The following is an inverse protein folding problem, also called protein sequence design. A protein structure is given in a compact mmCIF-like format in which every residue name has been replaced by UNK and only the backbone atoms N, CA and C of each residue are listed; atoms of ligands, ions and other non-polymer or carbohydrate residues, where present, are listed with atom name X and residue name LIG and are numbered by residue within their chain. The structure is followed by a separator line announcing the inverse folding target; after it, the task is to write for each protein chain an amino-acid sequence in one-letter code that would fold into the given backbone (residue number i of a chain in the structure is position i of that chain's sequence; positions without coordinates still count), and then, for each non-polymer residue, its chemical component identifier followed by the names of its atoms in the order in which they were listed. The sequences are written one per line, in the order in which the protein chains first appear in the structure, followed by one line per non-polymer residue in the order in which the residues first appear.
data_IF_648340386296
#
_entry.id   IF_648340386296
#
_cell.length_a   1.000
_cell.length_b   1.000
_cell.length_c   1.000
_cell.angle_alpha   90.00
_cell.angle_beta   90.00
_cell.angle_gamma   90.00
#
_symmetry.space_group_name_H-M   'P 1'
#
loop_
_entity.id
_entity.type
_entity.pdbx_description
1 polymer ?
#
# COMPACT_ATOMS: atom_id res chain seq x y z
N UNK A 1 -41.78 18.67 62.16
CA UNK A 1 -41.86 17.31 61.99
C UNK A 1 -41.87 17.48 60.28
N UNK A 2 -40.37 16.72 59.48
CA UNK A 2 -40.07 16.73 58.48
C UNK A 2 -39.86 17.23 57.44
N UNK A 3 -37.96 17.65 57.44
CA UNK A 3 -37.84 18.47 56.55
C UNK A 3 -37.62 17.76 54.98
N UNK A 4 -38.04 18.36 54.07
CA UNK A 4 -38.47 17.92 52.43
C UNK A 4 -37.28 18.73 51.84
N UNK A 5 -35.89 18.75 52.31
CA UNK A 5 -34.90 19.29 51.13
C UNK A 5 -35.16 18.85 49.91
N UNK A 6 -34.83 19.34 48.90
CA UNK A 6 -34.75 19.18 47.10
C UNK A 6 -33.40 18.30 47.50
N UNK A 7 -33.46 17.35 47.45
CA UNK A 7 -32.25 16.43 46.23
C UNK A 7 -32.51 16.05 45.71
N UNK A 8 -32.79 16.32 44.39
CA UNK A 8 -32.57 15.88 43.40
C UNK A 8 -31.17 15.37 43.26
N UNK A 9 -31.19 14.38 43.52
CA UNK A 9 -30.11 13.41 42.97
C UNK A 9 -30.40 12.76 41.62
N UNK A 10 -29.96 14.29 41.15
CA UNK A 10 -29.50 13.60 39.55
C UNK A 10 -28.50 12.75 39.43
N UNK A 11 -29.06 10.94 39.95
CA UNK A 11 -28.58 9.80 39.15
C UNK A 11 -28.13 10.11 37.61
N UNK A 12 -27.44 10.92 37.51
CA UNK A 12 -26.26 11.47 36.22
C UNK A 12 -25.38 10.27 36.92
N UNK A 13 -25.70 8.56 36.94
CA UNK A 13 -24.14 8.01 36.48
C UNK A 13 -23.64 8.90 35.58
N UNK A 14 -22.77 9.53 35.79
CA UNK A 14 -21.34 10.18 34.81
C UNK A 14 -20.96 8.62 34.53
N UNK A 15 -21.41 7.51 34.13
CA UNK A 15 -20.86 7.07 33.24
C UNK A 15 -20.28 7.84 32.36
N UNK A 16 -18.71 7.31 32.84
CA UNK A 16 -17.96 7.65 31.79
C UNK A 16 -17.70 6.57 30.79
N UNK A 17 -18.74 7.84 29.94
CA UNK A 17 -18.93 6.45 28.43
C UNK A 17 -17.42 6.78 27.75
N UNK A 18 -17.07 5.77 27.64
CA UNK A 18 -15.64 5.83 26.98
C UNK A 18 -15.94 5.75 25.56
N UNK A 19 -15.74 6.76 24.77
CA UNK A 19 -15.98 6.39 23.70
C UNK A 19 -15.62 5.68 23.08
N UNK A 20 -16.27 4.90 22.23
CA UNK A 20 -15.90 3.40 21.76
C UNK A 20 -14.55 3.76 21.13
N UNK A 21 -13.15 3.02 21.35
CA UNK A 21 -11.81 3.43 21.04
C UNK A 21 -11.60 2.85 19.05
N UNK A 22 -11.27 3.52 18.17
CA UNK A 22 -12.06 3.47 16.92
C UNK A 22 -10.47 4.07 15.98
N UNK A 23 -10.34 3.60 15.51
CA UNK A 23 -9.19 3.62 13.87
C UNK A 23 -9.72 4.20 12.78
N UNK A 24 -9.20 5.73 12.56
CA UNK A 24 -9.05 6.36 11.69
C UNK A 24 -8.08 6.32 10.50
N UNK A 25 -8.19 6.57 9.45
CA UNK A 25 -7.57 6.71 8.38
C UNK A 25 -7.96 5.56 6.81
N UNK A 26 -7.24 5.58 5.62
CA UNK A 26 -7.04 5.07 4.77
C UNK A 26 -7.45 3.64 4.90
N UNK A 27 -8.48 3.15 3.77
CA UNK A 27 -8.50 1.47 3.55
C UNK A 27 -7.40 0.92 2.97
N UNK A 28 -6.96 1.59 2.01
CA UNK A 28 -5.67 0.90 1.09
C UNK A 28 -4.67 1.76 1.47
N UNK A 29 -3.42 1.26 0.76
CA UNK A 29 -2.25 1.75 0.98
C UNK A 29 -1.28 1.23 -0.79
N UNK A 30 -0.93 2.06 -1.18
CA UNK A 30 0.54 1.45 -2.45
C UNK A 30 1.59 0.84 -1.61
N UNK A 31 1.54 -0.25 -1.87
CA UNK A 31 2.91 -1.03 -1.42
C UNK A 31 3.97 0.47 -1.36
N UNK A 32 4.77 0.25 0.03
CA UNK A 32 6.12 0.89 0.53
C UNK A 32 5.53 2.47 0.32
N UNK A 33 4.46 2.89 0.43
CA UNK A 33 3.73 4.09 0.67
C UNK A 33 3.62 4.04 2.31
N UNK A 34 3.14 5.27 2.65
CA UNK A 34 3.09 5.71 3.93
C UNK A 34 2.07 6.82 4.35
N UNK A 35 1.12 6.57 5.34
CA UNK A 35 0.34 7.49 5.67
C UNK A 35 -0.23 7.47 7.31
N UNK A 36 -1.18 8.15 7.43
CA UNK A 36 -1.53 8.92 8.58
C UNK A 36 -2.36 8.25 9.13
N UNK A 37 -2.69 7.49 10.53
CA UNK A 37 -3.71 6.74 11.43
C UNK A 37 -3.81 7.81 12.79
N UNK A 38 -5.07 7.64 13.03
CA UNK A 38 -5.36 8.26 14.16
C UNK A 38 -6.27 7.08 15.29
N UNK A 39 -5.97 7.56 16.09
CA UNK A 39 -7.35 6.58 17.49
C UNK A 39 -8.12 7.99 18.01
N UNK A 40 -9.21 7.49 18.11
CA UNK A 40 -9.81 8.27 19.01
C UNK A 40 -11.06 7.32 19.99
N UNK A 41 -11.38 7.75 21.16
CA UNK A 41 -11.88 7.34 22.43
C UNK A 41 -11.23 6.65 22.88
N UNK A 42 -10.96 5.27 23.75
CA UNK A 42 -10.19 4.97 25.08
C UNK A 42 -9.76 5.80 25.57
N UNK A 43 -8.52 5.35 26.19
CA UNK A 43 -7.79 6.30 27.90
C UNK A 43 -6.33 6.04 27.16
N UNK A 44 -5.69 6.46 26.98
CA UNK A 44 -3.89 7.15 26.62
C UNK A 44 -3.37 6.48 28.45
N UNK A 45 -2.01 5.64 27.41
CA UNK A 45 -1.71 5.47 26.46
C UNK A 45 -2.14 4.53 25.51
N UNK A 46 -1.76 4.96 24.17
CA UNK A 46 -2.29 4.17 22.77
C UNK A 46 -0.79 3.33 23.15
N UNK A 47 -0.84 1.84 22.66
CA UNK A 47 0.32 1.00 22.23
C UNK A 47 -0.38 0.61 20.55
N UNK A 48 0.49 1.02 19.96
CA UNK A 48 0.16 1.02 17.84
C UNK A 48 0.88 -0.40 18.52
N UNK A 49 0.45 -1.61 17.03
CA UNK A 49 1.14 -2.94 16.26
C UNK A 49 0.73 -2.63 15.27
N UNK A 50 1.75 -2.90 14.45
CA UNK A 50 0.76 -3.58 12.87
C UNK A 50 2.00 -4.83 12.42
N UNK A 51 1.21 -5.70 11.47
CA UNK A 51 1.34 -6.87 10.93
C UNK A 51 1.77 -6.66 9.61
N UNK A 52 1.69 -7.61 8.97
CA UNK A 52 1.71 -7.89 7.30
C UNK A 52 3.30 -7.20 6.99
N UNK A 53 4.26 -7.06 7.63
CA UNK A 53 5.62 -6.55 7.14
C UNK A 53 5.59 -4.50 7.42
N UNK A 54 4.24 -4.26 7.56
CA UNK A 54 3.73 -2.92 7.73
C UNK A 54 5.28 -2.18 8.44
N UNK A 55 5.08 -0.87 8.67
CA UNK A 55 6.27 -0.16 9.88
C UNK A 55 5.55 1.15 10.36
N UNK A 56 5.71 1.19 11.54
CA UNK A 56 5.03 2.07 12.51
C UNK A 56 6.81 3.23 12.27
N UNK A 57 6.39 4.42 11.77
CA UNK A 57 7.48 5.54 11.85
C UNK A 57 6.67 6.75 12.98
N UNK A 58 8.85 6.90 13.81
CA UNK A 58 7.96 7.74 14.52
C UNK A 58 7.70 7.18 16.07
N UNK A 59 7.05 8.17 16.47
CA UNK A 59 6.55 7.77 18.57
C UNK A 59 5.14 8.28 18.37
N UNK A 60 4.07 6.67 18.57
CA UNK A 60 2.80 6.70 18.17
C UNK A 60 2.02 7.37 19.54
N UNK A 61 1.12 8.25 19.68
CA UNK A 61 0.22 8.99 20.31
C UNK A 61 -1.21 8.59 19.81
N UNK A 62 -1.88 10.40 19.64
CA UNK A 62 -3.05 9.60 18.93
C UNK A 62 -3.47 9.92 17.39
N UNK A 63 -2.13 10.50 17.08
CA UNK A 63 -1.62 9.80 15.57
C UNK A 63 -0.34 9.00 15.65
N UNK A 64 -0.37 8.01 14.49
CA UNK A 64 0.80 7.29 14.25
C UNK A 64 1.07 7.57 12.66
N UNK A 65 2.26 7.15 12.20
CA UNK A 65 2.57 7.04 10.49
C UNK A 65 2.99 5.69 10.21
N UNK A 66 2.12 5.14 9.67
CA UNK A 66 2.34 3.64 8.98
C UNK A 66 3.30 3.71 7.47
N UNK A 67 4.07 3.02 7.28
CA UNK A 67 4.38 2.40 6.31
C UNK A 67 4.18 1.07 5.67
N UNK A 68 3.34 0.65 4.69
CA UNK A 68 3.20 -0.52 4.02
C UNK A 68 3.95 -1.19 3.62
N UNK A 69 4.53 -2.52 3.99
CA UNK A 69 4.56 -3.67 3.21
C UNK A 69 4.43 -3.94 1.73
N UNK A 70 4.32 -5.38 1.33
CA UNK A 70 3.94 -5.76 -0.11
C UNK A 70 2.94 -6.64 0.73
N UNK A 71 2.35 -6.65 1.73
CA UNK A 71 1.31 -7.37 1.75
C UNK A 71 0.06 -6.71 2.68
N UNK A 72 -1.13 -7.18 2.37
CA UNK A 72 -2.27 -6.32 3.10
C UNK A 72 -1.91 -6.62 4.71
N UNK A 73 -2.11 -5.83 5.74
CA UNK A 73 -2.03 -5.70 7.13
C UNK A 73 -2.93 -5.56 8.24
N UNK A 74 -2.81 -5.56 9.65
CA UNK A 74 -4.02 -5.38 10.48
C UNK A 74 -2.87 -3.84 11.58
N UNK A 75 -3.91 -2.88 11.28
CA UNK A 75 -3.17 -2.40 12.28
C UNK A 75 -4.08 -2.48 14.04
N UNK A 76 -3.59 -2.77 15.02
CA UNK A 76 -3.94 -2.60 16.21
C UNK A 76 -3.61 -1.87 16.85
N UNK A 77 -4.64 -1.08 17.78
CA UNK A 77 -4.23 -0.11 18.87
C UNK A 77 -4.78 -0.99 20.34
N UNK A 78 -3.61 -0.81 21.30
CA UNK A 78 -4.31 -1.14 22.70
C UNK A 78 -4.13 -0.13 23.63
N UNK A 79 -4.96 -0.26 24.76
CA UNK A 79 -5.27 1.05 25.43
C UNK A 79 -6.03 0.01 26.94
N UNK A 80 -6.05 0.81 28.00
CA UNK A 80 -6.05 -0.14 29.05
C UNK A 80 -7.87 -0.47 29.30
N UNK A 81 -8.31 -0.75 28.48
CA UNK A 81 -9.70 -0.87 28.12
C UNK A 81 -9.79 -2.00 27.33
N UNK A 82 -9.00 -2.53 26.34
CA UNK A 82 -9.19 -3.21 25.11
C UNK A 82 -8.21 -2.61 24.40
N UNK A 83 -8.66 -3.92 22.95
CA UNK A 83 -7.93 -3.62 21.86
C UNK A 83 -8.81 -3.17 20.60
N UNK A 84 -8.50 -2.22 20.10
CA UNK A 84 -9.14 -2.44 18.59
C UNK A 84 -8.54 -2.63 17.10
N UNK A 85 -8.98 -2.61 16.31
CA UNK A 85 -8.04 -3.85 15.20
C UNK A 85 -8.84 -2.96 13.59
N UNK A 86 -8.12 -2.21 12.37
CA UNK A 86 -8.61 -1.90 11.55
C UNK A 86 -7.71 -2.71 10.49
N UNK A 87 -8.59 -2.97 9.14
CA UNK A 87 -7.43 -4.00 8.19
C UNK A 87 -7.00 -3.21 7.06
N UNK A 88 -6.09 -3.13 6.45
CA UNK A 88 -5.93 -1.93 5.21
C UNK A 88 -4.89 -2.90 4.14
N UNK A 89 -5.72 -3.11 3.11
CA UNK A 89 -5.04 -3.56 1.93
C UNK A 89 -3.93 -2.91 1.18
N UNK A 90 -3.24 -3.51 0.70
CA UNK A 90 -1.91 -3.38 -0.15
C UNK A 90 -2.43 -3.15 -1.66
N UNK A 91 -2.15 -1.75 -2.15
CA UNK A 91 -2.15 -2.46 -3.34
C UNK A 91 -0.58 -2.44 -4.52
N UNK A 92 -0.34 -3.21 -4.72
CA UNK A 92 0.71 -3.88 -5.00
C UNK A 92 1.03 -3.27 -6.43
N UNK A 93 2.51 -2.51 -6.47
CA UNK A 93 2.96 -2.02 -7.52
C UNK A 93 3.09 -2.71 -8.87
N UNK A 94 2.87 -2.08 -9.88
CA UNK A 94 2.42 -2.52 -11.20
C UNK A 94 4.12 -2.75 -11.56
N UNK A 95 4.22 -4.49 -11.94
CA UNK A 95 5.83 -4.55 -12.28
C UNK A 95 5.88 -4.94 -13.70
N UNK A 96 7.09 -4.04 -13.74
CA UNK A 96 7.30 -4.37 -15.53
C UNK A 96 8.62 -5.62 -15.58
N UNK A 97 7.68 -6.73 -16.43
CA UNK A 97 8.72 -8.02 -16.97
C UNK A 97 8.75 -7.43 -18.23
N UNK A 98 10.06 -7.55 -19.01
CA UNK A 98 10.40 -7.86 -20.08
C UNK A 98 11.56 -9.02 -20.31
N UNK A 99 10.97 -10.13 -21.25
CA UNK A 99 12.24 -10.67 -21.76
C UNK A 99 12.50 -10.80 -22.70
N UNK A 100 13.49 -11.52 -23.56
CA UNK A 100 14.30 -11.66 -25.09
C UNK A 100 14.53 -12.65 -25.31
N UNK A 101 14.58 -13.29 -26.52
CA UNK A 101 15.74 -14.81 -26.77
C UNK A 101 16.70 -14.51 -26.79
N UNK A 102 17.51 -13.07 -26.37
CA UNK A 102 18.46 -12.47 -26.62
C UNK A 102 19.09 -13.50 -25.77
N UNK A 103 21.11 -13.65 -26.31
CA UNK A 103 21.46 -13.25 -27.22
C UNK A 103 21.41 -13.98 -28.58
N UNK A 104 21.04 -13.61 -29.52
CA UNK A 104 20.63 -14.45 -31.48
C UNK A 104 21.53 -14.46 -32.14
N UNK A 105 22.22 -14.99 -33.19
CA UNK A 105 23.33 -14.58 -33.90
C UNK A 105 22.40 -14.25 -35.39
N UNK A 106 23.58 -13.16 -35.79
CA UNK A 106 23.58 -12.33 -37.35
C UNK A 106 22.15 -13.59 -38.27
N UNK A 107 21.14 -12.27 -38.73
CA UNK A 107 20.22 -13.07 -39.76
C UNK A 107 19.08 -13.93 -38.71
N UNK A 108 19.13 -13.76 -37.70
CA UNK A 108 17.76 -14.63 -37.06
C UNK A 108 17.11 -13.37 -36.49
N UNK A 109 15.81 -13.93 -35.59
CA UNK A 109 14.77 -13.09 -35.28
C UNK A 109 14.72 -12.89 -34.00
N UNK A 110 15.10 -11.57 -33.57
CA UNK A 110 14.69 -11.31 -31.97
C UNK A 110 13.44 -11.29 -31.61
N UNK A 111 13.14 -12.09 -30.42
CA UNK A 111 11.66 -11.99 -30.05
C UNK A 111 11.68 -11.47 -28.48
N UNK A 112 10.86 -10.24 -28.44
CA UNK A 112 10.45 -10.20 -26.96
C UNK A 112 9.22 -9.78 -26.89
N UNK A 113 9.06 -10.40 -25.38
CA UNK A 113 8.44 -10.29 -24.97
C UNK A 113 8.04 -9.43 -23.27
N UNK A 114 6.52 -8.99 -23.21
CA UNK A 114 6.56 -7.89 -22.24
C UNK A 114 5.14 -8.84 -21.17
N UNK A 115 5.47 -9.06 -20.22
CA UNK A 115 4.66 -10.04 -18.88
C UNK A 115 4.08 -9.11 -18.18
N UNK A 116 3.74 -7.93 -18.36
CA UNK A 116 2.78 -6.59 -18.24
C UNK A 116 1.61 -7.17 -18.83
N UNK A 117 0.47 -6.61 -17.80
CA UNK A 117 -0.65 -7.37 -18.30
C UNK A 117 -1.56 -5.68 -17.66
N UNK A 118 -2.02 -4.72 -18.27
CA UNK A 118 -3.19 -4.01 -17.94
C UNK A 118 -2.23 -2.39 -19.06
N UNK A 119 -1.28 -2.84 -19.58
CA UNK A 119 -1.23 -1.39 -19.74
C UNK A 119 -1.81 -0.77 -21.18
N UNK A 120 -2.56 0.66 -21.34
CA UNK A 120 -3.15 1.03 -22.44
C UNK A 120 -2.39 1.08 -23.51
N UNK A 121 -1.49 1.32 -23.93
CA UNK A 121 -0.40 1.40 -25.07
C UNK A 121 1.11 0.96 -24.60
N UNK A 122 1.88 0.21 -25.22
CA UNK A 122 2.98 -0.26 -25.83
C UNK A 122 3.62 0.44 -26.44
N UNK A 123 4.81 1.09 -26.11
CA UNK A 123 5.95 1.34 -26.89
C UNK A 123 7.17 0.85 -26.53
N UNK A 124 7.82 0.42 -27.88
CA UNK A 124 9.49 -0.01 -27.53
C UNK A 124 10.14 0.99 -28.61
N UNK A 125 11.11 1.14 -27.86
CA UNK A 125 12.37 2.06 -29.09
C UNK A 125 13.54 1.14 -28.48
N UNK A 126 14.27 1.16 -29.63
CA UNK A 126 15.64 0.02 -29.61
C UNK A 126 16.65 1.09 -30.37
N UNK A 127 17.73 0.24 -30.88
CA UNK A 127 18.81 0.36 -31.25
C UNK A 127 18.57 0.35 -32.80
N UNK A 128 19.50 0.77 -33.98
CA UNK A 128 18.84 1.35 -35.45
C UNK A 128 17.53 1.51 -35.65
N UNK A 129 17.08 2.10 -34.81
CA UNK A 129 15.30 3.06 -35.39
C UNK A 129 14.37 2.28 -34.90
N UNK A 130 14.40 1.10 -34.24
CA UNK A 130 13.27 0.10 -33.87
C UNK A 130 12.44 0.65 -33.25
N UNK A 131 11.76 0.63 -33.51
CA UNK A 131 10.07 1.03 -32.76
C UNK A 131 8.50 0.27 -33.06
N UNK A 132 8.37 -0.58 -31.84
CA UNK A 132 6.64 -0.95 -32.21
C UNK A 132 5.51 -0.64 -30.98
N UNK A 133 4.77 -1.01 -30.94
CA UNK A 133 3.71 -0.56 -30.35
C UNK A 133 2.44 -1.89 -30.38
N UNK A 134 3.06 -3.10 -30.65
CA UNK A 134 2.79 -4.50 -30.06
C UNK A 134 3.09 -4.87 -28.59
N UNK A 135 2.62 -5.37 -27.91
CA UNK A 135 2.39 -6.15 -27.10
C UNK A 135 3.93 -7.04 -26.76
N UNK A 136 3.91 -7.92 -27.77
CA UNK A 136 5.50 -8.53 -27.96
C UNK A 136 5.52 -8.47 -29.42
N UNK A 137 6.53 -7.73 -29.49
CA UNK A 137 6.99 -7.67 -31.26
C UNK A 137 8.15 -8.33 -31.46
N UNK A 138 8.89 -8.44 -33.17
CA UNK A 138 9.55 -9.58 -33.00
C UNK A 138 10.37 -8.76 -34.41
N UNK A 139 11.64 -8.77 -34.08
CA UNK A 139 12.78 -7.88 -35.28
C UNK A 139 13.39 -8.67 -35.73
N UNK A 140 12.92 -9.40 -36.76
CA UNK A 140 13.92 -10.31 -37.84
C UNK A 140 14.88 -10.04 -38.52
N UNK A 141 15.79 -10.51 -39.29
CA UNK A 141 17.25 -10.15 -39.73
C UNK A 141 18.07 -9.84 -38.98
N UNK A 142 18.67 -9.99 -37.40
CA UNK A 142 19.70 -8.95 -36.62
C UNK A 142 20.84 -8.93 -37.23
N UNK A 143 21.25 -8.04 -36.75
CA UNK A 143 22.79 -7.30 -37.05
C UNK A 143 23.30 -6.93 -36.14
N UNK A 144 24.86 -6.92 -36.49
CA UNK A 144 25.72 -6.15 -34.87
C UNK A 144 25.16 -4.41 -34.90
N UNK A 145 25.02 -3.80 -36.15
CA UNK A 145 24.60 -2.57 -35.69
C UNK A 145 23.03 -2.80 -34.82
N UNK A 146 22.34 -3.81 -34.34
CA UNK A 146 21.30 -3.87 -33.62
C UNK A 146 21.74 -3.54 -31.92
N UNK A 147 22.75 -4.09 -31.76
CA UNK A 147 23.53 -4.46 -30.12
C UNK A 147 23.01 -2.98 -29.60
N UNK A 148 22.79 -3.23 -28.23
CA UNK A 148 21.98 -2.46 -27.53
C UNK A 148 21.09 -2.82 -26.94
N UNK A 149 20.64 -1.72 -26.03
CA UNK A 149 18.59 -1.84 -25.20
C UNK A 149 18.03 -1.20 -25.76
N UNK A 150 16.86 -2.44 -25.38
CA UNK A 150 15.81 -1.95 -26.20
C UNK A 150 14.75 -1.50 -24.60
N UNK A 151 14.14 -0.44 -24.88
CA UNK A 151 13.20 0.09 -23.80
C UNK A 151 11.31 -0.30 -24.47
N UNK A 152 10.88 -0.33 -23.11
CA UNK A 152 10.11 -0.11 -23.45
C UNK A 152 9.06 1.24 -22.31
N UNK A 153 8.32 1.81 -22.43
CA UNK A 153 7.59 2.90 -22.04
C UNK A 153 6.00 2.30 -22.11
#
# INVERSE_FOLDING_TARGET
MKKIILILQLFIIIGFHVQAQMISGPDQLCENSSDTYSVSGGTAPYDWTVGGGASIIGSPGVNVTITAGTMNFVITVTDANGSTTKAVAVNAKPTLAMTSNSPICEGSTLNLDCGFSGATSYIWAGPSGFTSNIKNPTRPNATPGMTGHIMLQ
#
